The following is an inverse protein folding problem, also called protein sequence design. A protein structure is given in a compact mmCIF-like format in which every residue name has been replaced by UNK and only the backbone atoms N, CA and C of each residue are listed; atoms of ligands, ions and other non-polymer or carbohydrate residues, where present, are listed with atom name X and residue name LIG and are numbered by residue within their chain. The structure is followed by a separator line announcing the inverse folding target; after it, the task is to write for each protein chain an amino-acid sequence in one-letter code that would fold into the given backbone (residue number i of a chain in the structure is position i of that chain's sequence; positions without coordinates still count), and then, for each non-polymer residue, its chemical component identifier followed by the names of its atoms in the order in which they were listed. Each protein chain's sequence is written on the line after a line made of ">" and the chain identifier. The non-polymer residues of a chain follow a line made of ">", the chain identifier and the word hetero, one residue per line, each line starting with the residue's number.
data_IF_864626328293
#
_entry.id   IF_864626328293
#
_cell.length_a   1.000
_cell.length_b   1.000
_cell.length_c   1.000
_cell.angle_alpha   90.00
_cell.angle_beta   90.00
_cell.angle_gamma   90.00
#
_symmetry.space_group_name_H-M   'P 1'
#
loop_
_entity.id
_entity.type
_entity.pdbx_description
1 polymer ?
#
# COMPACT_ATOMS: atom_id res chain seq x y z
N UNK A 1 -3.93 -6.94 -11.31
CA UNK A 1 -3.18 -5.58 -9.85
C UNK A 1 -3.06 -6.45 -9.03
N UNK A 2 -2.10 -6.33 -8.29
CA UNK A 2 -1.71 -6.68 -6.95
C UNK A 2 -2.90 -6.66 -5.50
N UNK A 3 -3.02 -5.55 -5.47
CA UNK A 3 -3.62 -4.46 -4.57
C UNK A 3 -5.29 -5.64 -4.71
N UNK A 4 -5.89 -5.24 -5.59
CA UNK A 4 -7.17 -5.73 -6.22
C UNK A 4 -6.89 -7.65 -6.35
N UNK A 5 -6.28 -8.15 -6.23
CA UNK A 5 -6.08 -9.66 -6.35
C UNK A 5 -6.08 -9.97 -4.53
N UNK A 6 -5.33 -9.03 -4.18
CA UNK A 6 -4.93 -9.26 -2.55
C UNK A 6 -6.27 -8.83 -1.93
N UNK A 7 -7.10 -7.74 -2.19
CA UNK A 7 -8.87 -7.86 -2.13
C UNK A 7 -9.79 -8.76 -1.82
N UNK A 8 -9.79 -9.09 -3.26
CA UNK A 8 -10.52 -10.47 -3.76
C UNK A 8 -9.68 -11.99 -2.90
N UNK A 9 -8.62 -12.19 -3.06
CA UNK A 9 -8.24 -13.20 -2.14
C UNK A 9 -9.17 -13.31 -0.16
N UNK A 10 -8.80 -11.71 0.36
CA UNK A 10 -9.30 -12.28 1.66
C UNK A 10 -11.47 -11.64 1.72
N UNK A 11 -11.86 -11.30 0.26
CA UNK A 11 -12.86 -11.28 0.79
C UNK A 11 -14.17 -12.47 -0.27
N UNK A 12 -13.28 -13.22 -1.16
CA UNK A 12 -13.84 -14.00 -1.98
C UNK A 12 -13.91 -15.04 -1.49
N UNK A 13 -15.39 -16.07 -1.74
CA UNK A 13 -15.20 -17.37 -1.15
C UNK A 13 -14.88 -18.25 -1.90
N UNK A 14 -13.86 -19.24 -2.10
CA UNK A 14 -13.62 -19.78 -2.60
C UNK A 14 -13.55 -21.23 -2.41
N UNK A 15 -13.70 -22.40 -3.08
CA UNK A 15 -13.94 -23.79 -2.59
C UNK A 15 -13.26 -23.86 -1.42
N UNK A 16 -14.43 -24.57 -0.04
CA UNK A 16 -13.89 -24.82 1.05
C UNK A 16 -13.79 -23.87 1.68
N UNK A 17 -14.47 -22.76 1.67
CA UNK A 17 -14.01 -21.48 2.48
C UNK A 17 -15.85 -20.93 2.94
N UNK A 18 -15.83 -20.72 4.05
CA UNK A 18 -16.95 -19.85 4.68
C UNK A 18 -17.17 -18.63 3.93
N UNK A 19 -18.38 -18.04 3.86
CA UNK A 19 -19.33 -17.10 3.14
C UNK A 19 -18.54 -15.89 3.93
N UNK A 20 -18.10 -14.90 3.03
CA UNK A 20 -17.01 -13.64 3.22
C UNK A 20 -15.96 -13.85 3.09
N UNK A 21 -14.90 -15.47 2.54
CA UNK A 21 -14.05 -15.04 2.24
C UNK A 21 -13.11 -15.64 4.22
N UNK A 22 -12.24 -14.86 4.39
CA UNK A 22 -11.50 -14.48 5.58
C UNK A 22 -12.08 -13.77 6.95
N UNK A 23 -12.99 -13.19 6.63
CA UNK A 23 -13.95 -12.31 7.13
C UNK A 23 -13.21 -11.37 8.40
N UNK A 24 -12.66 -10.89 7.64
CA UNK A 24 -11.29 -9.54 8.55
C UNK A 24 -12.48 -8.39 8.83
N UNK A 25 -12.21 -7.49 9.79
CA UNK A 25 -12.55 -6.52 10.07
C UNK A 25 -12.64 -5.47 8.70
N UNK A 26 -13.75 -4.94 8.47
CA UNK A 26 -13.81 -3.13 7.41
C UNK A 26 -13.03 -2.82 7.03
N UNK A 27 -12.70 -1.98 8.61
CA UNK A 27 -11.24 -1.45 8.52
C UNK A 27 -10.23 -2.27 7.81
N UNK A 28 -9.80 -3.24 8.10
CA UNK A 28 -8.33 -4.10 7.28
C UNK A 28 -8.77 -4.09 6.39
N UNK A 29 -9.81 -4.49 6.04
CA UNK A 29 -9.96 -4.24 4.25
C UNK A 29 -9.97 -2.89 3.87
N UNK A 30 -10.77 -2.10 4.36
CA UNK A 30 -10.06 -0.98 3.49
C UNK A 30 -9.24 -0.12 3.38
N UNK A 31 -8.30 -0.46 4.73
CA UNK A 31 -6.46 -0.34 4.91
C UNK A 31 -6.15 -0.92 3.46
N UNK A 32 -6.17 -1.58 3.00
CA UNK A 32 -5.29 -2.52 1.92
C UNK A 32 -5.48 -2.05 0.47
N UNK A 33 -6.40 -1.33 0.60
CA UNK A 33 -7.29 -1.31 -0.66
C UNK A 33 -7.00 0.35 -0.89
N UNK A 34 -5.34 0.27 -1.61
CA UNK A 34 -4.36 1.75 -2.27
C UNK A 34 -5.01 2.69 -3.30
N UNK A 35 -6.43 1.92 -4.23
CA UNK A 35 -6.52 2.47 -5.09
C UNK A 35 -8.46 2.21 -5.40
N UNK A 36 -8.96 2.84 -4.44
CA UNK A 36 -10.29 2.39 -3.89
C UNK A 36 -11.51 3.05 -5.39
N UNK A 37 -11.56 2.00 -6.18
CA UNK A 37 -11.98 2.45 -7.59
C UNK A 37 -12.08 0.96 -8.42
N UNK A 38 -13.06 0.55 -9.18
CA UNK A 38 -13.46 -0.69 -9.76
C UNK A 38 -12.41 -0.41 -11.04
N UNK A 39 -11.87 -2.34 -11.62
CA UNK A 39 -11.12 -2.37 -12.68
C UNK A 39 -11.46 -1.82 -14.00
N UNK A 40 -13.11 -1.60 -13.89
CA UNK A 40 -13.85 -0.61 -14.94
C UNK A 40 -12.85 0.67 -15.70
N UNK A 41 -12.31 1.44 -14.32
CA UNK A 41 -11.58 2.59 -14.40
C UNK A 41 -9.78 2.56 -14.72
N UNK A 42 -9.37 1.13 -14.87
CA UNK A 42 -8.49 0.82 -15.14
C UNK A 42 -8.16 1.22 -16.98
N UNK A 43 -7.98 2.17 -16.61
CA UNK A 43 -7.50 2.77 -18.50
C UNK A 43 -6.15 2.27 -18.41
N UNK A 44 -5.49 3.86 -19.20
CA UNK A 44 -3.78 3.71 -19.47
C UNK A 44 -3.35 3.21 -18.37
N UNK A 45 -3.03 3.72 -17.09
CA UNK A 45 -2.69 3.30 -15.65
C UNK A 45 -3.92 1.52 -15.44
N UNK A 46 -2.48 0.88 -15.36
CA UNK A 46 -3.34 -0.70 -15.06
C UNK A 46 -3.65 -0.77 -13.29
N UNK A 47 -4.27 0.33 -12.69
CA UNK A 47 -3.83 0.35 -11.17
C UNK A 47 -5.42 0.43 -10.92
N UNK A 48 -5.97 -0.60 -10.07
CA UNK A 48 -7.23 -0.82 -9.52
C UNK A 48 -7.36 -1.26 -8.10
N UNK A 49 -8.36 -1.05 -7.26
CA UNK A 49 -8.36 -1.81 -6.12
C UNK A 49 -9.32 -2.52 -6.15
N UNK A 50 -10.39 -2.91 -6.79
CA UNK A 50 -11.39 -4.09 -6.54
C UNK A 50 -11.57 -4.52 -8.36
N UNK A 51 -11.94 -6.12 -8.16
CA UNK A 51 -12.64 -6.27 -9.99
C UNK A 51 -13.89 -5.90 -9.68
N UNK A 52 -15.05 -6.47 -11.03
CA UNK A 52 -16.02 -6.25 -10.82
C UNK A 52 -16.56 -7.06 -10.17
N UNK A 53 -16.20 -8.51 -9.54
CA UNK A 53 -16.61 -9.32 -8.94
C UNK A 53 -16.85 -9.04 -7.34
N UNK A 54 -15.89 -7.95 -7.24
CA UNK A 54 -15.73 -7.47 -5.63
C UNK A 54 -16.75 -6.37 -5.74
N UNK A 55 -17.23 -5.38 -6.54
CA UNK A 55 -17.84 -3.97 -6.32
C UNK A 55 -18.99 -4.16 -5.23
N UNK A 56 -19.91 -5.57 -5.13
CA UNK A 56 -20.74 -5.20 -4.38
C UNK A 56 -19.69 -5.36 -2.31
N UNK A 57 -18.91 -5.67 -2.64
CA UNK A 57 -18.25 -6.15 -0.80
C UNK A 57 -17.60 -5.01 -0.44
N UNK A 58 -17.13 -3.97 -1.46
CA UNK A 58 -16.43 -2.76 -1.28
C UNK A 58 -17.28 -2.10 -1.44
N UNK A 59 -18.55 -2.03 -1.72
CA UNK A 59 -19.87 -0.87 -2.08
C UNK A 59 -19.89 -0.72 -0.15
N UNK A 60 -20.47 -2.02 0.30
CA UNK A 60 -20.80 -2.55 1.32
C UNK A 60 -19.87 -1.99 2.68
N UNK A 61 -18.54 -2.29 2.53
CA UNK A 61 -17.59 -2.31 3.08
C UNK A 61 -17.41 -0.26 3.30
N UNK A 62 -17.41 0.39 2.16
CA UNK A 62 -17.01 1.70 1.96
C UNK A 62 -18.88 2.37 2.77
N UNK A 63 -19.73 1.84 2.73
CA UNK A 63 -21.16 2.47 3.23
C UNK A 63 -21.31 2.35 4.71
N UNK A 64 -20.81 0.89 5.16
CA UNK A 64 -20.74 1.10 6.49
C UNK A 64 -19.66 1.42 7.62
N UNK A 65 -18.43 2.24 6.49
CA UNK A 65 -17.31 2.57 7.07
C UNK A 65 -17.55 4.50 6.76
N UNK A 66 -18.55 4.48 6.05
CA UNK A 66 -19.09 5.83 5.59
C UNK A 66 -18.25 6.42 4.76
N UNK A 67 -17.22 5.44 3.77
CA UNK A 67 -16.22 6.31 2.98
C UNK A 67 -16.84 6.68 1.45
N UNK A 68 -16.89 8.14 1.74
CA UNK A 68 -17.10 9.10 0.66
C UNK A 68 -16.75 8.49 -0.85
N UNK A 69 -18.01 8.39 -1.40
CA UNK A 69 -18.12 7.78 -3.04
C UNK A 69 -17.70 9.37 -3.64
N UNK A 70 -16.98 9.06 -4.75
CA UNK A 70 -16.47 10.01 -5.47
C UNK A 70 -17.31 10.39 -6.99
N UNK A 71 -17.94 8.88 -6.99
CA UNK A 71 -18.10 8.79 -8.78
C UNK A 71 -19.81 9.14 -8.41
N UNK A 72 -20.18 8.94 -9.61
CA UNK A 72 -22.05 9.31 -9.59
C UNK A 72 -22.30 8.21 -9.86
N UNK A 73 -23.64 8.15 -9.76
CA UNK A 73 -24.77 6.92 -9.50
C UNK A 73 -24.49 6.39 -10.87
N UNK A 74 -24.27 6.96 -12.03
CA UNK A 74 -24.01 5.99 -13.64
C UNK A 74 -22.22 5.91 -13.99
N UNK A 75 -21.59 6.32 -13.45
CA UNK A 75 -20.43 6.10 -13.40
C UNK A 75 -19.53 5.00 -12.64
N UNK A 76 -18.43 4.26 -13.56
CA UNK A 76 -18.05 3.23 -12.58
C UNK A 76 -17.39 4.01 -11.43
N UNK A 77 -17.15 2.66 -10.13
CA UNK A 77 -17.94 3.02 -8.46
C UNK A 77 -15.97 3.87 -8.56
N UNK A 78 -15.82 4.98 -7.76
CA UNK A 78 -15.00 5.24 -7.13
C UNK A 78 -14.89 5.89 -6.03
N UNK A 79 -14.55 5.42 -4.90
CA UNK A 79 -14.36 6.02 -3.53
C UNK A 79 -12.89 6.89 -3.17
N UNK A 80 -13.41 7.41 -2.22
CA UNK A 80 -12.32 8.27 -1.22
C UNK A 80 -11.43 7.12 -0.26
N UNK A 81 -9.92 7.26 -0.10
CA UNK A 81 -9.18 6.42 0.39
C UNK A 81 -9.49 6.43 2.00
N UNK A 82 -9.56 5.49 2.52
CA UNK A 82 -9.88 5.10 3.98
C UNK A 82 -8.79 5.51 4.45
N UNK A 83 -8.43 5.89 5.97
CA UNK A 83 -7.14 7.21 6.16
C UNK A 83 -5.52 6.11 6.48
N UNK A 84 -6.37 4.88 7.39
CA UNK A 84 -5.02 3.89 7.18
C UNK A 84 -4.34 3.44 6.27
N UNK A 85 -5.10 3.80 4.66
CA UNK A 85 -4.11 3.49 3.53
C UNK A 85 -3.28 4.50 3.20
N UNK A 86 -3.11 5.39 3.97
CA UNK A 86 -1.83 6.87 3.88
C UNK A 86 -0.55 5.91 4.94
N UNK A 87 -0.98 5.18 6.33
CA UNK A 87 -0.09 4.88 7.08
C UNK A 87 0.40 3.33 6.57
N UNK A 88 -0.58 2.70 5.57
CA UNK A 88 0.34 1.73 4.99
C UNK A 88 0.74 1.70 4.22
N UNK A 89 0.70 2.74 3.02
CA UNK A 89 1.92 3.41 1.96
C UNK A 89 3.15 3.88 2.44
N UNK A 90 2.61 5.03 4.03
CA UNK A 90 3.74 5.15 4.31
C UNK A 90 4.77 4.06 4.82
N UNK A 91 4.62 3.08 5.01
CA UNK A 91 5.28 1.93 5.58
C UNK A 91 5.85 1.16 4.85
N UNK A 92 5.27 0.96 3.94
CA UNK A 92 5.58 0.03 2.54
C UNK A 92 6.64 0.78 1.97
N UNK A 93 6.63 2.47 1.94
CA UNK A 93 8.08 2.84 1.22
C UNK A 93 9.08 3.06 2.11
N UNK A 94 8.61 3.00 3.63
CA UNK A 94 10.14 3.20 4.48
C UNK A 94 10.98 1.82 4.39
N UNK A 95 9.84 0.55 4.62
CA UNK A 95 10.83 -0.33 4.05
C UNK A 95 11.46 -0.64 3.01
N UNK A 96 11.08 -0.51 2.08
CA UNK A 96 11.63 -0.26 0.75
C UNK A 96 12.83 0.52 1.11
N UNK A 97 12.58 1.93 0.96
CA UNK A 97 13.56 2.58 1.01
C UNK A 97 15.07 2.18 2.15
N UNK A 98 14.24 1.45 3.03
CA UNK A 98 15.62 0.80 3.91
C UNK A 98 16.59 -0.55 3.41
N UNK A 99 15.44 -1.26 3.29
CA UNK A 99 16.09 -2.79 2.91
C UNK A 99 16.57 -2.97 1.48
N UNK A 100 15.82 -1.89 0.57
CA UNK A 100 16.52 -2.64 -0.93
C UNK A 100 18.51 -1.97 -0.38
N UNK A 101 18.86 -0.98 0.00
CA UNK A 101 19.93 -0.63 0.24
C UNK A 101 20.63 -1.35 1.02
N UNK A 102 20.42 -2.10 2.15
CA UNK A 102 20.34 -3.01 2.71
C UNK A 102 20.78 -4.47 1.93
N UNK A 103 19.94 -4.82 0.92
CA UNK A 103 20.07 -6.62 0.57
C UNK A 103 21.08 -5.80 -0.09
N UNK A 104 21.00 -4.42 -1.56
CA UNK A 104 21.97 -4.01 -2.73
C UNK A 104 23.68 -3.93 -1.89
N UNK A 105 23.56 -3.61 -0.53
CA UNK A 105 24.83 -4.11 -0.07
C UNK A 105 25.48 -5.31 -0.11
N UNK A 106 24.26 -6.17 0.86
CA UNK A 106 25.03 -7.26 1.21
C UNK A 106 25.26 -8.62 -0.09
N UNK A 107 24.74 -7.74 -1.47
CA UNK A 107 24.52 -8.62 -2.49
C UNK A 107 25.94 -7.86 -3.63
N UNK A 108 26.74 -7.09 -2.60
CA UNK A 108 27.73 -6.33 -3.63
C UNK A 108 27.79 -5.46 -4.49
N UNK A 109 26.36 -5.10 -4.38
CA UNK A 109 25.55 -3.82 -6.31
C UNK A 109 26.14 -2.61 -5.35
N UNK A 110 26.20 -2.35 -3.90
CA UNK A 110 26.77 -1.23 -3.18
C UNK A 110 27.59 -1.20 -2.27
N UNK A 111 28.95 -0.33 -2.90
CA UNK A 111 29.64 -0.41 -1.63
C UNK A 111 29.65 0.27 -0.25
N UNK A 112 30.31 -0.17 0.67
CA UNK A 112 29.93 0.34 2.21
C UNK A 112 29.89 2.26 2.05
N UNK A 113 30.81 2.72 1.53
CA UNK A 113 30.86 4.15 1.60
C UNK A 113 30.02 4.62 0.63
N UNK A 114 29.16 4.00 -0.44
CA UNK A 114 28.11 4.34 -1.65
C UNK A 114 26.55 4.17 -0.41
N UNK A 115 26.66 2.96 0.26
CA UNK A 115 25.65 2.43 1.12
C UNK A 115 25.40 3.83 2.19
N UNK A 116 26.43 4.20 2.84
CA UNK A 116 26.67 5.48 4.14
C UNK A 116 25.70 6.17 3.70
N UNK A 117 26.38 7.12 2.26
CA UNK A 117 26.36 8.19 1.78
C UNK A 117 24.43 8.03 1.33
N UNK A 118 24.01 7.03 1.02
CA UNK A 118 22.56 7.06 0.91
C UNK A 118 21.82 7.23 2.01
N UNK A 119 22.24 6.41 3.28
CA UNK A 119 21.79 6.89 4.57
C UNK A 119 21.74 7.93 4.79
N UNK A 120 22.85 8.57 5.13
CA UNK A 120 23.00 9.71 4.98
C UNK A 120 21.63 10.87 4.76
N UNK A 121 21.25 10.48 3.95
CA UNK A 121 21.09 11.28 2.80
C UNK A 121 19.42 11.94 3.54
N UNK A 122 18.99 10.51 4.69
CA UNK A 122 17.42 10.71 5.22
C UNK A 122 17.88 11.74 6.58
N UNK A 123 19.37 12.05 6.69
CA UNK A 123 19.55 12.66 8.29
C UNK A 123 19.75 14.25 7.69
N UNK A 124 19.33 15.52 8.48
CA UNK A 124 19.44 16.62 8.47
C UNK A 124 20.98 17.13 8.83
N UNK A 125 21.72 18.12 8.49
CA UNK A 125 22.97 18.06 8.86
C UNK A 125 23.36 18.17 10.25
N UNK A 126 22.74 19.03 10.90
CA UNK A 126 23.04 18.25 12.33
C UNK A 126 23.12 17.18 12.67
N UNK A 127 22.12 16.28 12.38
CA UNK A 127 22.37 15.09 12.48
C UNK A 127 23.22 14.01 11.86
N UNK A 128 24.05 14.67 10.69
CA UNK A 128 25.17 13.90 9.80
C UNK A 128 26.13 14.15 10.51
N UNK A 129 26.37 15.83 11.37
CA UNK A 129 27.56 15.93 11.81
C UNK A 129 28.24 15.92 13.16
N UNK A 130 26.88 14.87 13.89
CA UNK A 130 27.15 13.84 15.37
C UNK A 130 27.66 12.65 14.51
N UNK A 131 26.73 11.98 13.43
CA UNK A 131 27.23 10.79 13.26
C UNK A 131 28.77 10.63 13.07
N UNK A 132 28.76 11.46 11.70
CA UNK A 132 30.78 11.64 11.48
C UNK A 132 31.52 11.76 12.62
N UNK A 133 31.29 12.45 13.72
CA UNK A 133 32.24 12.46 14.82
C UNK A 133 32.10 11.12 15.89
N UNK A 134 30.51 10.87 15.90
CA UNK A 134 31.01 9.18 16.73
C UNK A 134 31.39 7.96 15.78
N UNK A 135 31.48 8.28 14.51
CA UNK A 135 32.74 7.51 13.12
C UNK A 135 34.11 7.60 13.66
N UNK A 136 34.55 8.74 13.70
CA UNK A 136 35.96 9.06 14.12
C UNK A 136 36.68 9.56 13.14
N UNK A 137 34.87 9.91 11.80
CA UNK A 137 35.30 10.75 10.67
C UNK A 137 35.15 12.07 10.87
#
# INVERSE_FOLDING_TARGET
>A
EGNANAFRILTHQFEGRRKGGFVMTYSTLASIVKYPFSSQLAGKKSKFGFFLSEEADYQKIAGELGIIRLSKPDEPLRYARHPLVYLVEAADDICYQMMDIEDAHKLKLLTHDETKGLYMLFFDEKRKNALKKFAGL
#
